data_IF_955172903008
#
_entry.id   IF_955172903008
#
_cell.length_a   1.000
_cell.length_b   1.000
_cell.length_c   1.000
_cell.angle_alpha   90.00
_cell.angle_beta   90.00
_cell.angle_gamma   90.00
#
_symmetry.space_group_name_H-M   'P 1'
#
loop_
_entity.id
_entity.type
_entity.pdbx_description
1 polymer ?
#
# COMPACT_ATOMS: atom_id res chain seq x y z
N UNK A 1 5.88 -46.04 70.27
CA UNK A 1 3.69 -45.70 71.15
C UNK A 1 3.46 -44.75 69.92
N UNK A 2 2.35 -45.94 69.09
CA UNK A 2 1.27 -44.95 68.14
C UNK A 2 1.63 -44.38 66.80
N UNK A 3 0.96 -44.48 65.41
CA UNK A 3 0.07 -45.13 64.83
C UNK A 3 -0.30 -44.49 63.63
N UNK A 4 -0.39 -44.97 62.62
CA UNK A 4 -1.63 -45.22 61.44
C UNK A 4 -0.71 -43.59 60.71
N UNK A 5 -0.69 -44.11 59.28
CA UNK A 5 -1.53 -43.98 58.13
C UNK A 5 -2.28 -42.71 57.78
N UNK A 6 -2.40 -42.29 56.63
CA UNK A 6 -2.54 -42.68 54.99
C UNK A 6 -2.55 -41.51 54.04
N UNK A 7 -2.18 -42.21 52.87
CA UNK A 7 -2.47 -41.58 51.46
C UNK A 7 -3.13 -40.02 51.27
N UNK A 8 -2.73 -39.56 50.39
CA UNK A 8 -3.41 -39.17 48.87
C UNK A 8 -4.69 -38.87 48.37
N UNK A 9 -4.89 -37.80 48.45
CA UNK A 9 -6.12 -37.50 47.61
C UNK A 9 -5.13 -35.58 46.71
N UNK A 10 -4.68 -35.73 45.57
CA UNK A 10 -5.22 -35.41 44.21
C UNK A 10 -5.28 -33.88 43.86
N UNK A 11 -4.45 -33.80 43.28
CA UNK A 11 -5.20 -32.97 41.81
C UNK A 11 -6.01 -31.73 42.07
N UNK A 12 -5.93 -30.61 42.18
CA UNK A 12 -6.60 -29.56 41.42
C UNK A 12 -6.60 -27.86 42.14
N UNK A 13 -5.38 -27.71 41.94
CA UNK A 13 -5.17 -26.17 41.88
C UNK A 13 -3.63 -25.69 41.51
N UNK A 14 -3.93 -26.32 39.79
CA UNK A 14 -2.89 -25.88 39.17
C UNK A 14 -4.16 -24.51 38.19
N UNK A 15 -4.17 -23.62 39.57
CA UNK A 15 -4.97 -22.18 38.74
C UNK A 15 -3.46 -21.59 38.35
N UNK A 16 -2.86 -22.08 37.51
CA UNK A 16 -2.53 -21.56 36.21
C UNK A 16 -3.20 -19.86 35.80
N UNK A 17 -2.88 -19.26 36.49
CA UNK A 17 -3.32 -17.70 36.01
C UNK A 17 -2.18 -17.79 34.43
N UNK A 18 -3.07 -18.12 33.87
CA UNK A 18 -3.23 -17.37 32.26
C UNK A 18 -3.22 -15.62 32.78
N UNK A 19 -2.80 -14.87 32.76
CA UNK A 19 -3.25 -13.59 32.63
C UNK A 19 -2.81 -14.40 30.94
N UNK A 20 -3.95 -13.92 30.51
CA UNK A 20 -3.92 -13.80 29.12
C UNK A 20 -3.60 -11.93 29.13
N UNK A 21 -2.64 -11.63 29.66
CA UNK A 21 -2.09 -10.35 28.99
C UNK A 21 -1.96 -10.36 27.42
N UNK A 22 -3.89 -9.86 27.21
CA UNK A 22 -4.02 -9.29 26.17
C UNK A 22 -3.86 -8.31 25.80
N UNK A 23 -2.23 -7.63 25.80
CA UNK A 23 -2.03 -6.52 25.51
C UNK A 23 -1.73 -6.89 23.96
N UNK A 24 -3.04 -5.79 22.98
CA UNK A 24 -2.61 -6.16 21.59
C UNK A 24 -0.91 -5.87 21.14
N UNK A 25 -0.88 -7.53 20.95
CA UNK A 25 0.71 -7.61 20.08
C UNK A 25 0.82 -5.89 19.04
N UNK A 26 1.75 -5.24 19.11
CA UNK A 26 1.61 -4.19 18.36
C UNK A 26 2.33 -4.88 16.65
N UNK A 27 1.62 -3.81 16.06
CA UNK A 27 2.21 -3.90 14.76
C UNK A 27 3.11 -4.21 14.50
N UNK A 28 3.90 -5.05 14.08
CA UNK A 28 5.12 -5.13 13.90
C UNK A 28 5.94 -4.65 13.07
N UNK A 29 5.38 -4.02 11.72
CA UNK A 29 5.93 -3.63 10.33
C UNK A 29 5.33 -1.68 10.90
N UNK A 30 4.09 -1.78 11.26
CA UNK A 30 4.15 0.10 11.40
C UNK A 30 4.51 0.49 12.89
N UNK A 31 4.32 -0.14 13.47
CA UNK A 31 5.39 0.24 14.89
C UNK A 31 6.64 -0.08 15.01
N UNK A 32 7.60 -1.26 13.53
CA UNK A 32 8.24 -0.19 13.64
C UNK A 32 8.97 1.07 13.22
N UNK A 33 10.30 1.23 13.52
CA UNK A 33 10.99 2.53 13.14
C UNK A 33 10.82 3.35 11.69
N UNK A 34 10.55 4.37 11.80
CA UNK A 34 10.27 4.84 9.97
C UNK A 34 11.73 5.95 9.89
N UNK A 35 11.89 6.05 8.84
CA UNK A 35 13.08 6.94 8.15
C UNK A 35 12.69 7.51 7.34
N UNK A 36 11.84 8.51 7.22
CA UNK A 36 12.14 9.61 5.97
C UNK A 36 12.83 9.61 4.91
N UNK A 37 12.46 9.58 3.09
CA UNK A 37 13.21 9.83 2.34
C UNK A 37 14.05 10.75 2.68
N UNK A 38 15.39 11.07 2.52
CA UNK A 38 15.96 12.57 2.61
C UNK A 38 16.33 13.27 1.41
N UNK A 39 16.42 12.21 0.00
CA UNK A 39 16.39 12.21 -0.99
C UNK A 39 16.02 11.69 -2.30
N UNK A 40 15.29 12.11 -3.03
CA UNK A 40 15.04 11.04 -4.50
C UNK A 40 15.83 10.12 -5.06
N UNK A 41 17.45 10.20 -4.19
CA UNK A 41 18.43 9.10 -4.85
C UNK A 41 18.66 7.80 -3.71
N UNK A 42 18.04 8.15 -2.65
CA UNK A 42 17.24 6.72 -2.08
C UNK A 42 16.57 5.87 -2.59
N UNK A 43 15.56 6.87 -3.66
CA UNK A 43 14.66 6.20 -4.50
C UNK A 43 15.20 4.82 -5.25
N UNK A 44 14.39 3.38 -4.62
CA UNK A 44 15.04 2.48 -6.18
C UNK A 44 14.52 2.58 -7.02
N UNK A 45 15.78 2.52 -8.17
CA UNK A 45 15.56 2.08 -9.77
C UNK A 45 14.76 0.64 -9.72
N UNK A 46 13.93 0.88 -10.86
CA UNK A 46 13.42 -0.21 -11.01
C UNK A 46 11.99 -0.55 -10.60
N UNK A 47 11.48 -2.04 -10.94
CA UNK A 47 10.02 -2.27 -10.33
C UNK A 47 10.20 -2.75 -9.09
N UNK A 48 9.08 -2.07 -8.36
CA UNK A 48 8.97 -2.25 -7.10
C UNK A 48 7.46 -3.08 -6.68
N UNK A 49 7.61 -4.26 -6.62
CA UNK A 49 6.44 -5.18 -5.85
C UNK A 49 5.63 -4.53 -4.80
N UNK A 50 3.95 -4.14 -4.94
CA UNK A 50 4.01 -4.05 -3.59
C UNK A 50 3.37 -5.90 -2.69
N UNK A 51 4.05 -4.60 -1.60
CA UNK A 51 4.08 -5.73 -0.30
C UNK A 51 2.61 -5.44 0.29
N UNK A 52 1.80 -4.97 0.16
CA UNK A 52 0.72 -4.75 1.91
C UNK A 52 0.67 -3.35 1.65
N UNK A 53 -0.43 -3.37 3.01
CA UNK A 53 -1.16 -1.66 2.93
C UNK A 53 -1.45 -1.83 4.19
N UNK A 54 -1.49 -0.67 4.75
CA UNK A 54 -2.30 -0.05 6.08
C UNK A 54 -3.35 0.62 5.93
N UNK A 55 -4.73 0.34 6.54
CA UNK A 55 -5.43 1.12 5.93
C UNK A 55 -6.38 1.88 7.14
N UNK A 56 -5.83 3.15 7.67
CA UNK A 56 -6.25 3.99 8.60
C UNK A 56 -6.11 3.37 9.77
N UNK A 57 -7.08 3.12 10.69
CA UNK A 57 -6.15 2.18 12.04
C UNK A 57 -5.75 0.88 12.23
N UNK A 58 -6.37 0.09 11.14
CA UNK A 58 -5.81 -0.80 10.70
C UNK A 58 -4.78 -1.69 11.21
N UNK A 59 -4.29 -2.72 11.36
CA UNK A 59 -2.88 -3.40 11.06
C UNK A 59 -2.63 -3.43 9.74
N UNK A 60 -1.28 -3.69 9.74
CA UNK A 60 -0.99 -3.88 8.23
C UNK A 60 -0.94 -5.27 7.43
N UNK A 61 -1.48 -5.44 6.49
CA UNK A 61 -1.84 -6.62 6.01
C UNK A 61 -0.91 -6.72 4.29
N UNK A 62 0.11 -7.62 5.07
CA UNK A 62 0.44 -8.07 4.08
C UNK A 62 0.45 -9.08 2.14
N UNK A 63 0.80 -8.91 1.42
CA UNK A 63 0.38 -10.14 0.98
C UNK A 63 0.81 -11.72 1.03
N UNK A 64 -0.11 -12.16 1.19
CA UNK A 64 0.26 -13.68 1.71
C UNK A 64 1.19 -14.55 -0.09
N UNK A 65 1.65 -15.53 0.02
CA UNK A 65 2.35 -16.10 -0.61
C UNK A 65 1.35 -16.49 -1.61
N UNK A 66 -0.08 -17.31 -1.15
CA UNK A 66 -1.15 -17.95 -1.84
C UNK A 66 -2.17 -16.79 -2.00
N UNK A 67 -1.93 -15.77 -2.03
CA UNK A 67 -3.03 -14.77 -2.76
C UNK A 67 -3.48 -14.39 -3.57
N UNK A 68 -4.58 -14.89 -4.05
CA UNK A 68 -4.79 -14.99 -5.88
C UNK A 68 -5.84 -13.55 -5.90
N UNK A 69 -5.69 -12.79 -5.24
CA UNK A 69 -6.06 -11.49 -5.41
C UNK A 69 -5.32 -10.51 -6.68
N UNK A 70 -5.56 -9.81 -7.69
CA UNK A 70 -5.10 -9.13 -8.22
C UNK A 70 -4.00 -8.52 -7.91
N UNK A 71 -4.12 -7.38 -6.77
CA UNK A 71 -2.91 -6.94 -5.98
C UNK A 71 -1.94 -6.96 -5.97
N UNK A 72 -1.58 -8.90 -5.74
CA UNK A 72 -0.26 -9.34 -6.30
C UNK A 72 0.69 -8.78 -7.34
N UNK A 73 -0.15 -8.42 -8.46
CA UNK A 73 0.41 -8.15 -9.64
C UNK A 73 0.83 -6.73 -9.49
N UNK A 74 0.34 -5.70 -8.31
CA UNK A 74 0.27 -4.24 -8.13
C UNK A 74 1.94 -3.84 -7.99
N UNK A 75 2.51 -2.71 -9.01
CA UNK A 75 3.68 -2.73 -9.07
C UNK A 75 4.12 -0.75 -8.75
N UNK A 76 5.40 -0.25 -8.30
CA UNK A 76 5.86 0.93 -8.89
C UNK A 76 7.03 0.57 -9.59
N UNK A 77 7.19 1.67 -10.76
CA UNK A 77 8.00 1.54 -11.40
C UNK A 77 8.68 2.93 -11.74
N UNK A 78 10.06 3.13 -11.16
CA UNK A 78 10.69 4.11 -11.25
C UNK A 78 12.22 4.33 -12.44
N UNK A 79 12.23 5.12 -12.37
CA UNK A 79 13.38 4.94 -13.93
C UNK A 79 14.48 5.94 -13.48
N UNK A 80 15.71 5.86 -14.03
CA UNK A 80 17.14 6.38 -13.71
C UNK A 80 16.73 7.87 -13.15
N UNK A 81 16.05 8.06 -13.76
CA UNK A 81 16.36 10.22 -13.89
C UNK A 81 15.29 10.46 -12.53
N UNK A 82 14.68 9.19 -12.18
CA UNK A 82 13.39 9.65 -10.84
C UNK A 82 12.69 10.86 -10.93
N UNK A 83 12.11 11.44 -12.20
CA UNK A 83 11.09 12.34 -12.18
C UNK A 83 9.70 12.41 -12.35
N UNK A 84 9.53 10.63 -12.56
CA UNK A 84 8.28 10.09 -12.94
C UNK A 84 8.11 8.94 -12.31
N UNK A 85 7.52 8.70 -11.08
CA UNK A 85 7.30 6.90 -10.38
C UNK A 85 5.70 6.51 -10.76
N UNK A 86 5.92 5.27 -11.92
CA UNK A 86 4.77 4.87 -12.47
C UNK A 86 3.58 3.82 -11.32
N UNK A 87 2.56 4.36 -11.26
CA UNK A 87 1.78 2.71 -10.28
C UNK A 87 1.09 2.17 -10.79
N UNK A 88 1.16 0.85 -11.08
CA UNK A 88 0.42 0.05 -11.92
C UNK A 88 -0.59 -0.83 -11.06
N UNK A 89 -1.60 -0.42 -10.71
CA UNK A 89 -2.74 -0.81 -9.91
C UNK A 89 -3.53 -1.89 -10.83
N UNK A 90 -3.62 -2.70 -10.40
CA UNK A 90 -4.48 -4.21 -10.85
C UNK A 90 -5.67 -4.54 -10.10
N UNK A 91 -6.69 -4.52 -11.04
CA UNK A 91 -8.06 -5.20 -10.33
C UNK A 91 -8.66 -6.52 -11.15
N UNK A 92 -9.25 -7.04 -10.27
CA UNK A 92 -10.10 -8.19 -11.10
C UNK A 92 -11.10 -7.57 -12.14
N UNK A 93 -11.27 -8.29 -13.38
CA UNK A 93 -12.03 -8.23 -14.22
C UNK A 93 -12.94 -9.60 -14.77
N UNK A 94 -13.64 -9.56 -16.08
CA UNK A 94 -14.61 -10.37 -16.13
C UNK A 94 -13.43 -11.99 -15.98
N UNK A 95 -14.38 -12.64 -15.41
CA UNK A 95 -13.19 -14.14 -15.37
C UNK A 95 -11.91 -14.34 -14.91
N UNK A 96 -11.80 -13.81 -13.57
CA UNK A 96 -10.37 -13.45 -12.70
C UNK A 96 -9.04 -13.26 -13.77
N UNK A 97 -9.32 -12.60 -14.59
CA UNK A 97 -7.96 -12.01 -15.53
C UNK A 97 -7.70 -10.49 -14.40
N UNK A 98 -6.71 -10.88 -14.29
CA UNK A 98 -6.16 -9.67 -13.79
C UNK A 98 -6.10 -8.28 -14.85
N UNK A 99 -6.34 -7.34 -14.96
CA UNK A 99 -5.88 -6.01 -15.75
C UNK A 99 -5.53 -5.18 -14.92
N UNK A 100 -5.62 -4.02 -15.43
CA UNK A 100 -4.96 -2.56 -15.39
C UNK A 100 -6.59 -1.73 -14.63
N UNK A 101 -6.70 -1.08 -13.35
CA UNK A 101 -7.90 -0.53 -12.88
C UNK A 101 -8.10 0.26 -13.95
N UNK A 102 -7.63 1.52 -14.10
CA UNK A 102 -7.13 2.42 -15.73
C UNK A 102 -6.87 2.28 -16.86
N UNK A 103 -6.87 2.50 -17.59
CA UNK A 103 -6.54 2.33 -18.62
C UNK A 103 -5.21 3.16 -19.05
N UNK A 104 -4.62 2.92 -18.37
CA UNK A 104 -3.10 3.59 -17.94
C UNK A 104 -2.43 3.76 -16.57
N UNK A 105 -1.37 2.98 -16.30
CA UNK A 105 -0.70 3.67 -14.92
C UNK A 105 -0.84 5.27 -14.68
N UNK A 106 -0.95 4.91 -13.21
CA UNK A 106 -1.07 6.54 -12.04
C UNK A 106 0.02 6.91 -12.73
N UNK A 107 0.68 8.24 -13.08
CA UNK A 107 2.11 8.97 -12.61
C UNK A 107 1.97 9.91 -12.10
N UNK A 108 3.11 9.90 -11.41
CA UNK A 108 3.52 10.67 -9.86
C UNK A 108 4.80 11.68 -10.46
N UNK A 109 4.66 12.44 -10.55
CA UNK A 109 5.73 13.69 -11.06
C UNK A 109 6.10 13.72 -9.61
N UNK A 110 7.93 13.62 -9.65
CA UNK A 110 8.35 13.89 -8.24
C UNK A 110 8.70 15.53 -8.60
N UNK A 111 8.62 15.58 -7.33
CA UNK A 111 10.18 17.52 -7.09
C UNK A 111 11.05 16.82 -6.17
N UNK A 112 11.90 17.58 -5.90
CA UNK A 112 12.61 18.03 -4.78
C UNK A 112 11.98 17.70 -3.69
N UNK A 113 12.47 17.38 -2.77
CA UNK A 113 11.82 17.26 -1.16
C UNK A 113 11.53 18.95 -0.70
N UNK A 114 10.86 18.47 0.22
CA UNK A 114 10.56 19.94 1.33
C UNK A 114 10.92 19.76 2.18
N UNK A 115 11.21 18.73 2.99
CA UNK A 115 11.65 17.90 4.20
C UNK A 115 11.95 16.35 4.16
N UNK A 116 12.41 15.86 5.57
CA UNK A 116 12.96 14.80 5.04
C UNK A 116 11.81 13.84 5.33
N UNK A 117 11.28 13.06 4.49
CA UNK A 117 10.02 12.41 4.40
C UNK A 117 8.65 12.68 3.63
N UNK A 118 8.78 14.28 3.23
CA UNK A 118 8.17 14.93 2.88
C UNK A 118 8.39 15.22 1.21
N UNK A 119 7.22 14.42 0.75
CA UNK A 119 7.96 14.44 -0.59
C UNK A 119 6.81 15.24 -1.74
N UNK A 120 6.54 16.54 -2.13
CA UNK A 120 6.34 17.09 -3.12
C UNK A 120 5.75 16.35 -4.18
N UNK A 121 4.21 15.84 -4.18
CA UNK A 121 3.83 15.59 -6.37
C UNK A 121 3.10 15.75 -6.63
N UNK A 122 2.54 15.74 -8.08
CA UNK A 122 1.48 15.90 -8.93
C UNK A 122 0.89 14.50 -9.30
N UNK A 123 0.18 13.99 -8.89
CA UNK A 123 -0.19 12.48 -9.56
C UNK A 123 -1.35 12.72 -10.97
N UNK A 124 -1.22 11.98 -11.99
CA UNK A 124 -1.68 12.21 -13.18
C UNK A 124 -2.79 10.87 -13.64
N UNK A 125 -3.85 10.71 -13.51
CA UNK A 125 -4.30 9.41 -14.46
C UNK A 125 -4.39 10.00 -15.88
N UNK A 126 -4.60 8.69 -16.79
CA UNK A 126 -4.27 8.72 -18.23
C UNK A 126 -5.73 7.94 -17.89
N UNK A 127 -6.69 8.54 -19.27
CA UNK A 127 -8.17 7.76 -19.20
C UNK A 127 -8.21 7.68 -20.85
N UNK A 128 -8.75 6.78 -21.78
CA UNK A 128 -9.37 6.87 -22.87
C UNK A 128 -10.69 7.41 -22.93
N UNK A 129 -11.01 8.18 -23.60
CA UNK A 129 -12.32 9.24 -23.86
C UNK A 129 -12.94 9.20 -25.08
N UNK A 130 -14.07 8.84 -25.60
CA UNK A 130 -14.21 9.04 -27.09
C UNK A 130 -14.21 10.35 -27.18
N UNK A 131 -13.74 10.51 -28.99
CA UNK A 131 -13.48 11.70 -29.68
C UNK A 131 -14.85 12.53 -29.76
N UNK A 132 -15.10 13.65 -29.68
CA UNK A 132 -15.86 14.57 -29.83
C UNK A 132 -16.73 14.65 -31.40
N UNK A 133 -17.99 15.48 -31.97
CA UNK A 133 -18.35 15.47 -33.40
C UNK A 133 -17.67 16.26 -33.70
N UNK A 134 -16.57 17.40 -33.52
CA UNK A 134 -15.60 18.23 -34.20
C UNK A 134 -14.63 17.56 -34.19
N UNK A 135 -14.04 16.72 -33.36
CA UNK A 135 -13.06 16.20 -33.88
C UNK A 135 -12.83 15.14 -34.55
N UNK A 136 -13.82 14.23 -34.77
CA UNK A 136 -14.55 13.64 -35.52
C UNK A 136 -14.26 14.34 -37.49
N UNK A 137 -14.96 15.47 -37.13
CA UNK A 137 -14.74 16.27 -38.54
C UNK A 137 -13.57 16.33 -38.47
N UNK A 138 -12.16 16.19 -37.95
CA UNK A 138 -10.82 16.45 -38.37
C UNK A 138 -10.23 15.44 -38.74
N UNK A 139 -10.72 14.37 -37.99
CA UNK A 139 -9.92 13.14 -37.83
C UNK A 139 -11.11 11.82 -37.89
N UNK A 140 -11.92 11.96 -38.82
CA UNK A 140 -12.53 10.88 -38.66
C UNK A 140 -12.62 8.82 -38.01
N UNK A 141 -11.47 8.92 -38.54
CA UNK A 141 -10.88 7.38 -38.25
C UNK A 141 -10.29 7.47 -36.88
N UNK A 142 -10.22 8.20 -35.78
CA UNK A 142 -9.77 8.26 -34.37
C UNK A 142 -10.73 7.55 -33.89
N UNK A 143 -10.60 6.62 -32.90
CA UNK A 143 -11.54 6.14 -32.13
C UNK A 143 -11.15 6.59 -30.73
N UNK A 144 -10.33 6.79 -29.88
CA UNK A 144 -10.18 7.29 -28.71
C UNK A 144 -9.01 8.45 -28.89
N UNK A 145 -9.01 9.34 -28.00
CA UNK A 145 -8.36 10.68 -27.22
C UNK A 145 -7.83 10.31 -25.94
N UNK A 146 -6.55 10.85 -25.51
CA UNK A 146 -6.15 10.38 -24.15
C UNK A 146 -6.18 11.75 -23.15
N UNK A 147 -7.81 12.10 -22.10
CA UNK A 147 -7.38 12.76 -21.67
C UNK A 147 -6.59 12.48 -20.12
N UNK A 148 -5.79 13.94 -20.20
CA UNK A 148 -5.02 13.66 -18.62
C UNK A 148 -5.39 14.42 -17.54
N UNK A 149 -5.94 13.90 -16.76
CA UNK A 149 -6.21 14.35 -14.98
C UNK A 149 -5.36 14.40 -13.85
N UNK A 150 -5.67 15.99 -13.45
CA UNK A 150 -4.49 16.02 -11.73
C UNK A 150 -5.65 15.52 -11.10
N UNK A 151 -4.93 13.90 -10.37
CA UNK A 151 -5.90 13.04 -9.41
C UNK A 151 -5.75 14.08 -8.15
N UNK A 152 -4.23 14.29 -7.99
CA UNK A 152 -4.04 14.47 -6.46
C UNK A 152 -2.72 15.72 -6.54
N UNK A 153 -2.22 16.64 -5.44
CA UNK A 153 -1.45 17.77 -5.96
C UNK A 153 -1.56 18.30 -4.43
N UNK A 154 0.08 17.95 -4.21
CA UNK A 154 0.16 18.23 -2.46
C UNK A 154 1.33 16.90 -2.13
N UNK A 155 1.56 16.73 -0.76
CA UNK A 155 2.57 16.37 -0.20
C UNK A 155 2.35 14.90 0.03
N UNK A 156 3.08 13.95 0.14
CA UNK A 156 3.38 12.85 0.60
C UNK A 156 3.99 12.12 1.78
N UNK A 157 3.57 11.23 2.67
CA UNK A 157 4.70 10.84 3.73
C UNK A 157 5.60 10.03 2.91
N UNK A 158 6.52 9.80 2.68
CA UNK A 158 7.61 8.63 1.60
C UNK A 158 8.62 8.62 2.80
N UNK A 159 9.01 7.11 2.94
CA UNK A 159 10.17 6.59 3.87
C UNK A 159 10.03 5.08 3.80
N UNK A 160 11.24 4.51 4.42
CA UNK A 160 11.26 3.41 4.66
C UNK A 160 10.70 2.95 6.51
N UNK A 161 10.07 1.85 5.99
CA UNK A 161 9.52 1.49 7.64
C UNK A 161 9.62 -0.02 7.36
N UNK A 162 9.90 -0.72 7.97
CA UNK A 162 10.59 -2.36 8.24
C UNK A 162 11.32 -2.60 7.09
N UNK A 163 12.11 -2.42 6.42
CA UNK A 163 12.78 -3.11 5.29
C UNK A 163 11.91 -2.43 4.28
N UNK A 164 10.64 -2.06 3.86
CA UNK A 164 9.77 -1.90 3.18
C UNK A 164 10.00 -0.17 2.71
N UNK A 165 9.92 0.19 1.18
CA UNK A 165 9.35 1.50 0.94
C UNK A 165 7.78 1.44 1.52
N UNK A 166 7.37 2.79 1.94
CA UNK A 166 5.90 3.04 2.63
C UNK A 166 6.08 4.47 1.91
N UNK A 167 4.69 4.53 1.55
CA UNK A 167 3.86 5.59 0.24
C UNK A 167 2.73 6.07 1.27
N UNK A 168 2.79 7.31 1.72
CA UNK A 168 1.12 7.27 2.37
C UNK A 168 0.53 7.73 0.61
N UNK A 169 -1.01 6.86 1.37
CA UNK A 169 -1.72 6.79 0.30
C UNK A 169 -2.30 7.36 -0.20
N UNK A 170 -2.44 8.19 -1.49
CA UNK A 170 -2.87 8.81 -2.39
C UNK A 170 -3.68 8.42 -3.86
N UNK A 171 -2.86 6.86 -3.56
CA UNK A 171 -2.82 6.22 -4.83
C UNK A 171 -3.92 4.98 -5.46
N UNK A 172 -3.98 4.31 -4.07
CA UNK A 172 -5.21 3.41 -3.86
C UNK A 172 -6.85 3.94 -4.04
N UNK A 173 -8.03 3.76 -4.75
CA UNK A 173 -8.89 3.81 -4.52
C UNK A 173 -9.88 3.81 -3.16
N UNK A 174 -9.09 4.09 -2.15
CA UNK A 174 -9.65 3.91 -0.50
C UNK A 174 -9.78 5.05 -0.27
N UNK A 175 -11.16 5.37 -0.17
CA UNK A 175 -11.58 6.69 0.59
C UNK A 175 -11.66 6.41 2.21
N UNK A 176 -11.30 7.66 2.81
CA UNK A 176 -11.61 7.70 4.00
C UNK A 176 -13.07 7.46 4.71
N UNK A 177 -13.11 6.84 5.34
CA UNK A 177 -14.86 6.48 5.70
C UNK A 177 -14.70 5.91 7.54
N UNK A 178 -15.94 6.27 7.70
CA UNK A 178 -15.90 5.66 9.41
C UNK A 178 -15.13 4.44 9.77
N UNK A 179 -14.61 3.50 8.50
CA UNK A 179 -13.84 2.28 9.07
C UNK A 179 -12.56 2.42 8.56
N UNK A 180 -12.37 3.32 8.29
CA UNK A 180 -10.94 3.65 7.24
C UNK A 180 -10.05 5.02 8.16
N UNK A 181 -10.46 5.38 9.41
CA UNK A 181 -9.97 6.73 9.98
C UNK A 181 -8.58 7.07 10.05
N UNK A 182 -8.23 7.85 9.26
CA UNK A 182 -6.58 8.18 9.56
C UNK A 182 -5.57 7.73 8.16
N UNK A 183 -4.42 8.12 8.70
CA UNK A 183 -3.80 7.98 7.30
C UNK A 183 -3.69 6.24 7.09
N UNK A 184 -3.57 6.06 5.36
CA UNK A 184 -3.30 4.94 4.82
C UNK A 184 -2.00 5.02 4.19
N UNK A 185 -1.27 3.93 4.02
CA UNK A 185 -0.28 3.51 3.56
C UNK A 185 -0.03 2.42 3.11
N UNK A 186 0.58 2.63 1.64
CA UNK A 186 1.40 1.50 0.72
C UNK A 186 2.88 1.22 1.25
N UNK A 187 3.05 -0.21 0.82
CA UNK A 187 4.10 -0.60 1.24
C UNK A 187 4.47 -1.64 -0.03
N UNK A 188 6.06 -1.73 -0.03
CA UNK A 188 6.80 -1.99 -1.63
C UNK A 188 7.89 -2.48 -1.21
N UNK A 189 8.20 -3.84 -1.75
CA UNK A 189 9.79 -4.19 -2.06
C UNK A 189 10.67 -3.74 -2.44
N UNK A 190 11.82 -3.26 -1.93
CA UNK A 190 13.22 -2.43 -2.23
C UNK A 190 14.07 -3.80 -3.04
N UNK A 191 13.52 -4.69 -2.72
CA UNK A 191 14.78 -5.63 -3.25
C UNK A 191 13.65 -6.81 -4.00
#
# INVERSE_FOLDING_TARGET
MKKYLILCFAALALSCSKSDDNTPKGDPIFDAPYSGLKSLDELPVGTLKYAGNKIGSQPVGLIGKDNKTCKQSDYLLLDMKREVLTYHLFEKKVGNICALFWDFPEEIILSELKETGKLPVQIYTKIKRAPTKEELEINPDKTYYIETKLKYNGELEVGFQAGYLRIEDKLSNVSEGSLNKGKSYLYFHIK
#
